data_IF_883521353486
#
_entry.id   IF_883521353486
#
_cell.length_a   1.000
_cell.length_b   1.000
_cell.length_c   1.000
_cell.angle_alpha   90.00
_cell.angle_beta   90.00
_cell.angle_gamma   90.00
#
_symmetry.space_group_name_H-M   'P 1'
#
loop_
_entity.id
_entity.type
_entity.pdbx_description
1 polymer ?
#
# COMPACT_ATOMS: atom_id res chain seq x y z
N UNK A 1 10.68 33.95 -7.25
CA UNK A 1 9.49 33.30 -7.62
C UNK A 1 8.54 34.64 -6.78
N UNK A 2 7.37 34.47 -7.67
CA UNK A 2 6.41 35.05 -6.83
C UNK A 2 4.89 34.37 -7.10
N UNK A 3 4.04 34.06 -6.10
CA UNK A 3 2.90 33.40 -6.52
C UNK A 3 1.94 33.95 -4.90
N UNK A 4 0.89 32.91 -5.77
CA UNK A 4 -0.37 33.06 -4.66
C UNK A 4 -1.02 32.36 -5.21
N UNK A 5 -1.58 31.29 -3.53
CA UNK A 5 -2.54 29.91 -3.75
C UNK A 5 -3.17 29.80 -2.77
N UNK A 6 -4.61 29.23 -3.00
CA UNK A 6 -5.32 28.62 -1.50
C UNK A 6 -4.68 28.10 -0.73
N UNK A 7 -5.27 27.89 1.18
CA UNK A 7 -4.41 27.31 1.77
C UNK A 7 -4.73 25.73 1.57
N UNK A 8 -6.13 25.92 1.23
CA UNK A 8 -6.38 24.19 0.67
C UNK A 8 -5.36 23.73 -0.22
N UNK A 9 -4.81 24.38 -1.58
CA UNK A 9 -4.41 23.58 -2.91
C UNK A 9 -2.88 23.19 -2.54
N UNK A 10 -2.50 24.60 -1.80
CA UNK A 10 -1.10 24.38 -1.23
C UNK A 10 -0.93 23.41 -0.15
N UNK A 11 -1.53 23.06 0.80
CA UNK A 11 -1.39 22.09 2.04
C UNK A 11 -2.13 20.91 1.02
N UNK A 12 -2.67 20.56 0.28
CA UNK A 12 -2.90 19.14 -0.60
C UNK A 12 -1.68 18.79 -1.12
N UNK A 13 -1.01 19.47 -1.48
CA UNK A 13 0.13 19.43 -3.02
C UNK A 13 1.19 18.74 -1.44
N UNK A 14 1.22 19.44 -0.72
CA UNK A 14 2.50 19.16 0.58
C UNK A 14 2.17 17.90 0.98
N UNK A 15 0.88 18.04 1.60
CA UNK A 15 0.44 16.53 1.53
C UNK A 15 0.50 15.38 1.62
N UNK A 16 0.82 15.44 0.27
CA UNK A 16 1.03 14.56 -1.07
C UNK A 16 2.59 13.81 -0.73
N UNK A 17 3.35 15.28 -0.49
CA UNK A 17 5.37 15.23 -1.39
C UNK A 17 5.43 15.00 0.39
N UNK A 18 5.53 15.86 1.46
CA UNK A 18 6.61 15.50 2.29
C UNK A 18 6.50 14.69 2.97
N UNK A 19 5.52 13.23 3.24
CA UNK A 19 6.39 12.29 3.92
C UNK A 19 7.08 11.56 2.91
N UNK A 20 7.34 11.48 1.48
CA UNK A 20 8.82 11.25 0.94
C UNK A 20 9.80 11.80 1.21
N UNK A 21 9.99 13.27 1.65
CA UNK A 21 11.21 13.90 2.05
C UNK A 21 12.19 13.24 3.43
N UNK A 22 13.37 12.77 3.40
CA UNK A 22 13.87 11.93 3.69
C UNK A 22 14.97 12.56 4.97
N UNK A 23 14.57 12.98 5.81
CA UNK A 23 14.99 13.38 7.57
C UNK A 23 16.49 13.11 8.00
N UNK A 24 16.53 12.03 7.36
CA UNK A 24 17.96 10.85 8.24
C UNK A 24 18.89 11.02 7.38
N UNK A 25 18.64 11.20 5.69
CA UNK A 25 19.59 11.66 4.88
C UNK A 25 21.02 12.50 4.90
N UNK A 26 22.35 12.29 4.73
CA UNK A 26 23.11 12.88 4.62
C UNK A 26 23.01 13.90 3.72
N UNK A 27 22.50 13.72 2.70
CA UNK A 27 21.82 15.27 1.94
C UNK A 27 21.21 15.63 2.30
N UNK A 28 21.23 17.42 2.99
CA UNK A 28 20.31 17.92 3.30
C UNK A 28 18.68 18.64 2.46
N UNK A 29 19.12 18.67 1.13
CA UNK A 29 18.14 18.95 0.26
C UNK A 29 17.27 17.87 0.19
N UNK A 30 17.57 16.49 0.60
CA UNK A 30 16.36 15.31 0.66
C UNK A 30 15.35 15.53 1.18
N UNK A 31 16.05 16.44 2.92
CA UNK A 31 14.94 16.71 3.70
C UNK A 31 13.69 17.89 3.48
N UNK A 32 13.77 18.29 1.95
CA UNK A 32 13.02 19.45 1.58
C UNK A 32 11.85 19.00 0.62
N UNK A 33 10.92 19.77 0.36
CA UNK A 33 9.91 19.91 -0.71
C UNK A 33 10.97 21.19 -1.88
N UNK A 34 10.52 20.64 -3.31
CA UNK A 34 10.98 21.24 -3.73
C UNK A 34 9.82 21.83 -4.59
N UNK A 35 9.35 23.10 -4.40
CA UNK A 35 8.19 24.06 -5.25
C UNK A 35 9.13 24.93 -6.35
N UNK A 36 8.34 24.72 -7.29
CA UNK A 36 8.99 25.24 -8.87
C UNK A 36 7.26 25.69 -9.41
N UNK A 37 7.21 26.80 -10.10
CA UNK A 37 6.43 27.51 -10.50
C UNK A 37 7.01 27.97 -12.25
N UNK A 38 6.34 27.84 -13.15
CA UNK A 38 6.58 28.50 -14.60
C UNK A 38 5.34 29.18 -15.15
N UNK A 39 5.24 29.59 -16.06
CA UNK A 39 4.19 30.14 -17.00
C UNK A 39 3.13 29.38 -16.97
N UNK A 40 2.87 28.17 -16.66
CA UNK A 40 1.95 27.26 -16.54
C UNK A 40 0.28 27.33 -16.41
N UNK A 41 0.43 28.25 -14.86
CA UNK A 41 -0.19 28.90 -13.82
C UNK A 41 -0.35 27.64 -12.88
N UNK A 42 0.61 26.67 -12.99
CA UNK A 42 0.48 25.53 -11.67
C UNK A 42 1.94 26.64 -10.28
N UNK A 43 1.63 25.72 -9.23
CA UNK A 43 3.14 25.66 -8.42
C UNK A 43 3.15 24.17 -8.81
N UNK A 44 4.44 23.51 -8.81
CA UNK A 44 4.44 22.42 -8.78
C UNK A 44 5.75 21.63 -7.16
N UNK A 45 5.23 20.74 -6.80
CA UNK A 45 5.41 20.15 -5.63
C UNK A 45 6.82 19.45 -5.82
N UNK A 46 8.04 18.96 -5.18
CA UNK A 46 8.63 17.49 -5.83
C UNK A 46 9.18 17.12 -3.95
N UNK A 47 9.21 15.99 -3.86
CA UNK A 47 10.22 15.44 -3.07
C UNK A 47 10.23 14.02 -3.45
N UNK A 48 11.72 13.53 -2.96
CA UNK A 48 12.50 12.21 -3.18
C UNK A 48 13.51 12.06 -2.23
N UNK A 49 13.65 10.83 -1.94
CA UNK A 49 14.63 9.99 -1.38
C UNK A 49 16.15 9.13 -2.11
N UNK A 50 15.69 9.80 -3.28
CA UNK A 50 16.60 9.17 -4.48
C UNK A 50 15.81 7.41 -4.89
N UNK A 51 15.13 6.56 -3.82
CA UNK A 51 14.18 5.48 -4.14
C UNK A 51 12.68 5.45 -4.77
N UNK A 52 12.12 6.76 -4.04
CA UNK A 52 10.52 7.17 -4.18
C UNK A 52 10.71 8.94 -4.80
N UNK A 53 10.07 9.00 -5.45
CA UNK A 53 9.81 10.25 -6.28
C UNK A 53 8.88 10.65 -5.97
N UNK A 54 7.88 11.87 -5.73
CA UNK A 54 6.37 12.48 -5.52
C UNK A 54 6.63 13.91 -6.56
N UNK A 55 5.69 13.63 -7.40
CA UNK A 55 5.38 15.06 -7.97
C UNK A 55 3.81 15.41 -8.01
N UNK A 56 3.76 16.59 -7.84
CA UNK A 56 2.58 17.33 -7.62
C UNK A 56 1.89 18.14 -8.01
N UNK A 57 1.13 19.00 -8.69
CA UNK A 57 0.68 20.09 -9.06
C UNK A 57 -0.59 20.96 -8.49
N UNK A 58 -0.75 21.91 -8.22
CA UNK A 58 -2.46 22.18 -8.04
C UNK A 58 -1.78 24.02 -8.32
N UNK A 59 -2.82 24.39 -8.82
CA UNK A 59 -3.30 25.60 -9.83
C UNK A 59 -3.02 27.04 -8.38
N UNK A 60 -2.29 27.98 -9.04
CA UNK A 60 -1.58 28.92 -8.61
C UNK A 60 -1.51 30.27 -9.49
N UNK A 61 -1.42 31.29 -8.87
CA UNK A 61 -1.49 32.87 -9.54
C UNK A 61 -0.02 32.70 -9.65
N UNK A 62 1.01 32.89 -10.37
CA UNK A 62 2.65 33.10 -10.74
C UNK A 62 2.42 34.73 -11.37
N UNK A 63 3.07 35.02 -10.58
CA UNK A 63 3.38 36.53 -10.85
C UNK A 63 4.63 36.67 -11.24
N UNK A 64 6.21 35.38 -10.84
CA UNK A 64 7.18 35.56 -11.31
C UNK A 64 7.57 34.19 -11.09
N UNK A 65 8.05 33.16 -12.43
CA UNK A 65 8.88 31.92 -12.31
C UNK A 65 9.49 31.88 -11.52
N UNK A 66 9.84 30.60 -10.89
CA UNK A 66 11.04 30.11 -10.62
C UNK A 66 11.21 28.64 -9.38
N UNK A 67 12.11 28.73 -8.77
CA UNK A 67 12.30 27.28 -7.94
C UNK A 67 13.00 27.95 -6.48
N UNK A 68 12.27 27.03 -5.27
CA UNK A 68 12.96 26.56 -4.57
C UNK A 68 13.12 25.46 -3.34
N UNK A 69 13.63 25.13 -2.68
CA UNK A 69 13.32 23.87 -1.63
C UNK A 69 13.55 24.35 -0.42
N UNK A 70 12.38 23.57 0.15
CA UNK A 70 11.84 24.58 1.37
C UNK A 70 11.88 22.97 2.55
N UNK A 71 12.36 23.20 3.73
CA UNK A 71 12.22 22.16 4.68
C UNK A 71 10.38 21.38 4.63
N UNK A 72 10.53 20.34 4.26
CA UNK A 72 8.96 19.58 3.97
C UNK A 72 8.20 19.45 5.02
N UNK A 73 9.34 18.94 6.10
CA UNK A 73 8.13 19.04 7.22
C UNK A 73 7.30 20.36 8.09
N UNK A 74 8.70 21.21 8.12
CA UNK A 74 8.36 23.06 8.58
C UNK A 74 7.59 23.51 7.69
N UNK A 75 7.59 23.07 6.24
CA UNK A 75 6.60 23.62 5.54
C UNK A 75 5.19 23.20 5.76
N UNK A 76 4.77 22.34 5.91
CA UNK A 76 3.70 21.38 5.63
C UNK A 76 3.12 21.57 7.33
N UNK A 77 3.81 22.03 8.08
CA UNK A 77 3.40 22.18 9.66
C UNK A 77 3.08 23.31 9.89
N UNK A 78 3.85 24.56 8.97
CA UNK A 78 2.76 25.43 9.28
C UNK A 78 1.95 25.90 8.29
N UNK A 79 1.87 25.63 7.15
CA UNK A 79 0.89 25.68 5.97
C UNK A 79 -0.21 24.80 6.79
N UNK A 80 -0.50 24.04 7.57
CA UNK A 80 -1.59 23.36 7.88
C UNK A 80 -2.10 23.77 9.09
N UNK A 81 -1.41 24.65 9.69
CA UNK A 81 -2.00 25.70 10.71
C UNK A 81 -2.54 27.37 10.34
N UNK A 82 -2.08 27.16 8.91
CA UNK A 82 -3.04 28.51 8.55
C UNK A 82 -4.60 29.21 8.70
N UNK A 83 -5.06 30.13 8.59
CA UNK A 83 -6.70 30.14 8.31
C UNK A 83 -6.66 29.69 6.69
N UNK A 84 -7.83 29.48 6.79
CA UNK A 84 -8.27 29.40 4.99
C UNK A 84 -8.12 30.54 4.12
N UNK A 85 -7.97 30.78 3.46
CA UNK A 85 -7.56 31.60 2.35
C UNK A 85 -6.19 32.06 1.58
N UNK A 86 -6.06 32.59 1.00
CA UNK A 86 -5.35 32.83 0.20
C UNK A 86 -3.39 32.90 0.73
N UNK A 87 -2.55 32.51 0.20
CA UNK A 87 -1.67 32.46 0.93
C UNK A 87 -0.36 32.82 -0.53
N UNK A 88 0.87 34.24 0.17
CA UNK A 88 1.29 34.27 -0.66
C UNK A 88 2.81 34.27 -0.52
N UNK A 89 3.70 33.81 -1.67
CA UNK A 89 5.26 33.06 -1.54
C UNK A 89 5.71 34.20 -2.17
N UNK A 90 6.94 34.87 -1.69
CA UNK A 90 7.98 35.40 -2.48
C UNK A 90 9.21 34.91 -1.95
N UNK A 91 10.26 34.72 -2.89
CA UNK A 91 11.12 34.30 -2.98
C UNK A 91 12.55 35.23 -2.76
N UNK A 92 13.43 35.72 -1.73
CA UNK A 92 14.29 36.47 -2.50
C UNK A 92 15.59 35.81 -2.50
N UNK A 93 16.76 36.91 -2.77
CA UNK A 93 18.21 36.46 -3.68
C UNK A 93 19.18 35.24 -3.12
N UNK A 94 18.74 35.04 -1.84
CA UNK A 94 19.42 34.30 -0.86
C UNK A 94 18.33 32.78 -0.50
N UNK A 95 17.49 32.57 -1.97
CA UNK A 95 16.36 31.82 -1.36
C UNK A 95 15.56 31.61 -0.06
N UNK A 96 15.90 32.45 1.19
CA UNK A 96 14.59 32.49 2.04
C UNK A 96 13.08 32.95 1.43
N UNK A 97 12.08 32.55 1.74
CA UNK A 97 10.98 32.44 1.45
C UNK A 97 10.00 33.22 1.84
N UNK A 98 9.32 34.44 1.56
CA UNK A 98 8.12 35.20 2.71
C UNK A 98 7.43 34.84 2.96
N UNK A 99 6.53 34.06 3.29
CA UNK A 99 5.09 33.52 3.28
C UNK A 99 4.34 34.52 4.41
N UNK A 100 2.87 34.80 3.29
CA UNK A 100 2.12 35.87 4.10
C UNK A 100 0.81 35.17 3.68
N UNK A 101 0.02 35.03 5.13
CA UNK A 101 -1.58 35.13 4.89
C UNK A 101 -2.19 35.62 5.82
N UNK A 102 -2.83 36.38 5.16
CA UNK A 102 -3.43 37.97 5.98
C UNK A 102 -2.58 38.92 6.85
N UNK A 103 -2.76 38.84 8.10
CA UNK A 103 -1.56 39.07 8.86
C UNK A 103 -0.51 38.42 9.25
N UNK A 104 -0.38 37.22 8.79
CA UNK A 104 0.37 36.40 9.11
C UNK A 104 1.90 36.41 8.27
N UNK A 105 2.68 36.34 8.77
CA UNK A 105 3.99 36.40 8.14
C UNK A 105 5.13 35.54 8.65
N UNK A 106 5.62 34.53 8.24
CA UNK A 106 7.16 33.87 8.17
C UNK A 106 7.97 34.44 7.15
N UNK A 107 9.10 34.20 7.40
CA UNK A 107 10.32 33.90 6.93
C UNK A 107 11.19 32.93 7.15
N UNK A 108 11.37 32.25 6.36
CA UNK A 108 11.42 30.56 5.55
C UNK A 108 13.00 30.64 5.03
N UNK A 109 13.97 29.93 5.52
CA UNK A 109 15.05 29.18 5.02
C UNK A 109 15.27 28.41 3.93
N UNK A 110 15.45 28.73 2.47
CA UNK A 110 15.51 27.81 1.69
C UNK A 110 16.44 27.40 0.90
N UNK A 111 16.65 26.51 -0.17
CA UNK A 111 17.77 26.37 -0.29
C UNK A 111 17.69 26.41 -2.22
N UNK A 112 18.39 26.44 -3.11
CA UNK A 112 17.88 26.80 -4.33
C UNK A 112 17.65 25.60 -4.84
N UNK A 113 16.44 25.70 -5.97
CA UNK A 113 15.86 24.41 -6.59
C UNK A 113 16.84 24.20 -7.69
N UNK A 114 17.91 24.37 -8.16
CA UNK A 114 18.63 23.96 -8.82
C UNK A 114 19.90 22.55 -8.46
N UNK A 115 19.83 22.63 -7.07
CA UNK A 115 20.39 21.91 -6.42
C UNK A 115 19.84 20.53 -6.09
N UNK A 116 18.31 20.33 -6.18
CA UNK A 116 17.38 19.93 -5.92
C UNK A 116 17.72 18.68 -7.06
N UNK A 117 17.96 17.12 -6.56
CA UNK A 117 18.18 15.98 -8.01
C UNK A 117 17.38 16.38 -8.32
N UNK A 118 17.22 15.85 -10.39
CA UNK A 118 16.43 15.63 -10.69
C UNK A 118 15.55 14.11 -10.58
N UNK A 119 14.26 14.17 -10.62
CA UNK A 119 12.93 13.11 -10.71
C UNK A 119 13.10 12.45 -12.11
N UNK A 120 12.83 11.35 -11.86
CA UNK A 120 12.76 10.24 -13.08
C UNK A 120 11.33 10.85 -13.57
N UNK A 121 11.52 10.78 -14.92
CA UNK A 121 10.18 10.82 -15.94
C UNK A 121 10.07 9.78 -16.70
N UNK A 122 8.91 9.12 -16.54
CA UNK A 122 8.17 8.24 -17.73
C UNK A 122 8.32 8.22 -19.41
N UNK A 123 8.70 9.60 -19.40
CA UNK A 123 8.95 10.01 -21.00
C UNK A 123 7.75 10.25 -21.83
N UNK A 124 7.89 9.24 -23.28
CA UNK A 124 6.57 9.04 -23.69
C UNK A 124 6.53 7.56 -23.60
N UNK A 125 6.60 6.85 -22.14
CA UNK A 125 6.02 5.31 -21.95
C UNK A 125 5.00 4.98 -21.82
N UNK A 126 4.29 4.46 -22.40
CA UNK A 126 2.51 3.93 -22.23
C UNK A 126 1.96 3.61 -21.11
N UNK A 127 1.25 4.24 -20.42
CA UNK A 127 0.63 3.73 -19.51
C UNK A 127 -0.83 2.66 -19.25
N UNK A 128 -0.89 1.58 -18.44
CA UNK A 128 -1.88 0.67 -18.29
C UNK A 128 -2.88 1.57 -17.23
N UNK A 129 -3.60 1.62 -17.52
CA UNK A 129 -4.73 2.49 -16.99
C UNK A 129 -5.94 1.17 -16.29
N UNK A 130 -5.74 1.76 -14.66
CA UNK A 130 -5.65 0.98 -13.46
C UNK A 130 -6.80 0.98 -12.99
N UNK A 131 -7.74 0.61 -12.24
CA UNK A 131 -9.03 1.34 -11.22
C UNK A 131 -8.18 1.35 -10.37
N UNK A 132 -8.70 2.39 -9.22
CA UNK A 132 -7.90 2.76 -7.76
C UNK A 132 -8.78 1.80 -7.24
N UNK A 133 -9.99 1.40 -7.23
CA UNK A 133 -10.57 0.15 -6.07
C UNK A 133 -9.80 -0.76 -6.25
N UNK A 134 -9.65 -1.73 -7.90
CA UNK A 134 -9.11 -2.63 -8.14
C UNK A 134 -7.90 -2.78 -6.78
N UNK A 135 -6.79 -1.63 -7.34
CA UNK A 135 -5.28 -1.76 -6.70
C UNK A 135 -5.42 -1.37 -5.55
N UNK A 136 -6.22 -0.81 -4.84
CA UNK A 136 -6.54 -0.80 -3.29
C UNK A 136 -7.10 -2.34 -2.67
N UNK A 137 -7.71 -2.60 -3.02
CA UNK A 137 -8.02 -4.33 -3.01
C UNK A 137 -7.30 -5.15 -3.08
N UNK A 138 -6.07 -5.62 -4.56
CA UNK A 138 -4.70 -6.27 -4.48
C UNK A 138 -3.61 -6.03 -3.76
N UNK A 139 -3.87 -4.99 -3.05
CA UNK A 139 -2.55 -4.21 -1.94
C UNK A 139 -2.91 -4.83 -0.93
N UNK A 140 -4.56 -4.70 0.11
CA UNK A 140 -4.95 -5.10 0.76
C UNK A 140 -4.76 -6.50 1.35
N UNK A 141 -5.28 -7.21 0.25
CA UNK A 141 -4.94 -8.23 0.13
C UNK A 141 -3.72 -9.49 0.09
N UNK A 142 -2.76 -8.40 -0.11
CA UNK A 142 -1.52 -9.47 -0.40
C UNK A 142 -0.28 -8.17 0.70
N UNK A 143 -0.41 -7.17 0.39
CA UNK A 143 0.87 -6.31 1.88
C UNK A 143 0.89 -7.21 3.01
N UNK A 144 0.14 -7.55 3.51
CA UNK A 144 0.58 -8.12 5.01
C UNK A 144 1.85 -9.25 4.64
N UNK A 145 1.64 -9.68 3.85
CA UNK A 145 3.12 -10.96 3.35
C UNK A 145 4.43 -10.61 3.06
N UNK A 146 4.23 -9.55 2.86
CA UNK A 146 5.65 -8.89 2.59
C UNK A 146 6.65 -9.38 3.64
N UNK A 147 8.20 -9.30 3.23
CA UNK A 147 9.20 -9.62 4.37
C UNK A 147 9.35 -8.21 4.93
N UNK A 148 9.63 -8.21 6.18
CA UNK A 148 9.78 -7.11 6.56
C UNK A 148 11.46 -6.61 6.64
N UNK A 149 12.31 -8.08 6.13
CA UNK A 149 13.78 -8.32 6.20
C UNK A 149 14.36 -7.52 5.03
N UNK A 150 15.13 -6.39 5.20
CA UNK A 150 16.03 -5.99 4.29
C UNK A 150 16.75 -6.21 4.02
N UNK A 151 17.25 -7.51 4.51
CA UNK A 151 19.09 -8.60 4.04
C UNK A 151 17.75 -9.32 2.70
N UNK A 152 16.77 -9.79 2.51
CA UNK A 152 15.81 -10.18 1.42
C UNK A 152 15.25 -9.54 0.84
N UNK A 153 15.81 -8.74 -0.33
CA UNK A 153 15.21 -7.35 -1.19
C UNK A 153 14.31 -8.25 -2.08
N UNK A 154 14.75 -9.39 -2.77
CA UNK A 154 13.28 -10.15 -3.44
C UNK A 154 12.53 -10.48 -2.82
N UNK A 155 12.20 -10.34 -1.62
CA UNK A 155 11.08 -10.66 -0.44
C UNK A 155 10.39 -9.90 -0.06
N UNK A 156 11.10 -8.19 0.11
CA UNK A 156 11.10 -6.67 0.52
C UNK A 156 9.82 -6.40 -0.35
N UNK A 157 9.11 -6.83 -1.24
CA UNK A 157 8.41 -6.10 -2.00
C UNK A 157 7.00 -6.62 -2.01
N UNK A 158 6.56 -6.50 -3.36
CA UNK A 158 5.32 -6.94 -4.12
C UNK A 158 5.82 -7.49 -5.01
N UNK A 159 5.75 -8.81 -6.22
CA UNK A 159 5.12 -8.84 -7.42
C UNK A 159 4.80 -8.57 -7.69
N UNK A 160 4.23 -7.46 -9.16
CA UNK A 160 3.20 -6.72 -9.38
C UNK A 160 3.31 -7.58 -10.88
N UNK A 161 2.35 -7.98 -11.30
CA UNK A 161 2.46 -8.50 -12.66
C UNK A 161 0.85 -8.35 -13.56
N UNK A 162 0.99 -7.74 -14.56
CA UNK A 162 -0.02 -7.16 -15.34
C UNK A 162 0.16 -8.10 -17.11
N UNK A 163 -0.59 -9.14 -17.04
CA UNK A 163 -0.71 -9.85 -18.30
C UNK A 163 -1.51 -9.39 -19.76
N UNK A 164 -1.86 -8.42 -19.47
CA UNK A 164 -3.31 -7.47 -20.83
C UNK A 164 -4.70 -7.79 -20.07
N UNK A 165 -5.01 -9.04 -19.60
CA UNK A 165 -6.12 -9.44 -19.06
C UNK A 165 -6.31 -9.41 -17.29
N UNK A 166 -5.53 -9.59 -17.19
CA UNK A 166 -5.28 -9.51 -15.60
C UNK A 166 -4.13 -8.34 -14.96
N UNK A 167 -4.74 -8.47 -13.91
CA UNK A 167 -3.75 -7.94 -13.01
C UNK A 167 -3.27 -8.60 -11.50
N UNK A 168 -2.18 -8.62 -11.30
CA UNK A 168 -1.72 -9.72 -10.32
C UNK A 168 -0.19 -9.27 -9.09
N UNK A 169 -0.99 -9.79 -7.79
CA UNK A 169 0.06 -9.64 -6.98
C UNK A 169 0.14 -10.37 -6.05
N UNK A 170 1.40 -10.73 -5.71
CA UNK A 170 2.26 -11.69 -5.16
C UNK A 170 3.11 -10.95 -3.82
N UNK A 171 2.93 -11.47 -2.78
CA UNK A 171 3.85 -11.60 -1.45
C UNK A 171 4.15 -12.65 -0.74
N UNK A 172 5.38 -12.45 -0.21
CA UNK A 172 6.31 -13.48 0.31
C UNK A 172 7.08 -13.04 1.12
N UNK A 173 7.14 -13.78 2.49
CA UNK A 173 8.04 -13.59 3.83
C UNK A 173 9.26 -14.84 3.69
N UNK A 174 8.54 -15.90 3.34
CA UNK A 174 9.19 -17.40 2.82
C UNK A 174 8.31 -18.24 3.98
N UNK A 175 7.73 -17.84 4.69
CA UNK A 175 6.92 -18.90 5.78
C UNK A 175 5.01 -18.55 5.57
N UNK A 176 5.05 -17.27 4.55
CA UNK A 176 3.74 -17.35 4.36
C UNK A 176 3.70 -16.73 2.87
N UNK A 177 2.19 -17.00 2.12
CA UNK A 177 2.37 -16.28 0.93
C UNK A 177 0.73 -16.26 0.58
N UNK A 178 0.98 -14.58 0.26
CA UNK A 178 -0.57 -14.12 -0.55
C UNK A 178 -0.54 -13.59 -2.13
N UNK A 179 -1.45 -14.50 -2.60
CA UNK A 179 -1.62 -14.36 -4.32
C UNK A 179 -3.11 -13.67 -4.39
N UNK A 180 -3.47 -12.89 -4.96
CA UNK A 180 -4.87 -11.81 -5.53
C UNK A 180 -4.17 -11.48 -6.81
N UNK A 181 -5.48 -11.65 -7.65
CA UNK A 181 -5.86 -11.55 -9.40
C UNK A 181 -7.45 -10.93 -9.33
N UNK A 182 -6.84 -9.76 -10.52
CA UNK A 182 -8.21 -9.46 -10.94
C UNK A 182 -8.34 -9.03 -12.50
N UNK A 183 -9.15 -9.27 -13.03
CA UNK A 183 -9.35 -9.41 -14.66
C UNK A 183 -9.67 -7.31 -15.03
N UNK A 184 -8.47 -7.41 -15.91
CA UNK A 184 -8.73 -5.73 -16.14
C UNK A 184 -7.61 -5.86 -17.58
N UNK A 185 -8.74 -5.14 -18.42
CA UNK A 185 -8.35 -4.85 -19.82
C UNK A 185 -7.63 -4.03 -20.27
N UNK A 186 -6.10 -4.02 -20.37
CA UNK A 186 -4.91 -3.09 -20.05
C UNK A 186 -4.42 -2.67 -21.94
N UNK A 187 -4.22 -4.06 -22.01
CA UNK A 187 -3.80 -3.57 -23.43
C UNK A 187 -2.06 -3.75 -23.23
N UNK A 188 -1.53 -3.80 -22.24
CA UNK A 188 0.16 -3.68 -21.47
C UNK A 188 0.61 -4.90 -20.94
N UNK A 189 1.44 -5.37 -20.85
CA UNK A 189 1.89 -6.01 -19.88
C UNK A 189 3.05 -6.00 -19.04
N UNK A 190 3.44 -6.11 -18.21
CA UNK A 190 4.71 -5.76 -17.37
C UNK A 190 4.77 -6.93 -15.99
N UNK A 191 6.08 -7.03 -15.41
CA UNK A 191 5.87 -8.05 -14.55
C UNK A 191 7.06 -7.35 -13.66
N UNK A 192 6.65 -6.49 -12.41
CA UNK A 192 7.84 -5.65 -11.85
C UNK A 192 7.78 -6.15 -10.39
N UNK A 193 9.14 -5.77 -9.56
CA UNK A 193 9.03 -6.14 -8.07
C UNK A 193 8.84 -4.56 -7.64
N UNK A 194 8.13 -4.59 -6.45
CA UNK A 194 8.00 -3.38 -6.34
C UNK A 194 7.93 -2.90 -5.17
N UNK A 195 8.84 -2.44 -4.53
CA UNK A 195 9.48 -2.31 -2.82
C UNK A 195 8.51 -1.80 -1.86
N UNK A 196 8.57 -2.46 -0.73
CA UNK A 196 7.52 -2.50 0.47
C UNK A 196 7.05 -0.82 0.33
N UNK A 197 8.43 0.00 0.58
CA UNK A 197 7.83 1.57 0.51
C UNK A 197 7.47 2.15 -0.76
N UNK A 198 7.36 1.50 -1.89
CA UNK A 198 6.76 2.19 -2.94
C UNK A 198 5.34 1.79 -2.46
N UNK A 199 5.10 0.55 -2.51
CA UNK A 199 3.57 -0.05 -2.38
C UNK A 199 3.07 0.82 -1.25
N UNK A 200 3.18 1.24 -0.07
CA UNK A 200 3.29 2.17 1.14
C UNK A 200 2.75 3.31 0.22
N UNK A 201 3.83 4.01 -0.38
CA UNK A 201 3.18 5.44 -1.30
C UNK A 201 2.23 5.90 -1.76
N UNK A 202 2.35 4.05 -2.98
CA UNK A 202 0.87 3.92 -3.89
C UNK A 202 -0.31 3.54 -3.04
N UNK A 203 -0.50 3.19 -1.54
CA UNK A 203 -1.52 2.80 -1.40
C UNK A 203 -1.87 4.70 -0.79
N UNK A 204 -0.72 5.47 -0.15
CA UNK A 204 -1.39 6.33 -0.11
C UNK A 204 -1.87 7.25 -1.07
N UNK A 205 -1.31 7.35 -2.24
CA UNK A 205 -1.86 8.04 -3.30
C UNK A 205 -3.32 7.87 -3.91
N UNK A 206 -3.69 6.07 -3.67
CA UNK A 206 -5.00 5.69 -3.85
C UNK A 206 -6.03 6.37 -2.96
N UNK A 207 -5.65 6.21 -1.99
CA UNK A 207 -6.71 6.78 -0.76
C UNK A 207 -6.94 8.39 -0.73
N UNK A 208 -6.20 8.68 -1.19
CA UNK A 208 -6.20 10.44 -1.97
C UNK A 208 -7.14 10.40 -3.06
N UNK A 209 -7.09 9.63 -4.20
CA UNK A 209 -7.47 9.60 -4.95
C UNK A 209 -9.22 9.37 -4.84
N UNK A 210 -9.68 8.54 -4.01
CA UNK A 210 -10.58 8.07 -3.28
C UNK A 210 -11.36 9.37 -2.01
N UNK A 211 -10.38 9.89 -1.85
CA UNK A 211 -10.79 10.94 -0.72
C UNK A 211 -11.32 12.20 -1.41
N UNK A 212 -11.43 12.67 -2.31
CA UNK A 212 -11.62 13.58 -3.46
C UNK A 212 -12.95 13.30 -4.07
N UNK A 213 -13.24 12.35 -4.47
CA UNK A 213 -14.41 11.89 -4.80
C UNK A 213 -15.44 12.65 -3.18
N UNK A 214 -15.96 14.22 -3.44
CA UNK A 214 -17.58 14.54 -2.91
C UNK A 214 -18.88 13.05 -3.03
N UNK A 215 -19.54 12.20 -2.32
CA UNK A 215 -20.11 11.79 -2.65
C UNK A 215 -21.36 13.08 -3.40
N UNK A 216 -21.27 12.50 -4.66
CA UNK A 216 -22.39 13.38 -5.44
C UNK A 216 -24.32 13.15 -4.96
N UNK A 217 -24.70 14.20 -4.67
CA UNK A 217 -26.10 14.11 -4.02
C UNK A 217 -26.75 13.26 -4.61
N UNK A 218 -26.91 11.66 -4.13
CA UNK A 218 -27.48 10.64 -4.75
C UNK A 218 -29.13 10.62 -4.43
N UNK A 219 -29.44 11.01 -5.48
CA UNK A 219 -30.38 11.00 -6.37
C UNK A 219 -31.25 9.37 -6.67
N UNK A 220 -31.87 8.71 -5.53
CA UNK A 220 -32.14 6.85 -5.97
C UNK A 220 -32.69 6.78 -7.27
N UNK A 221 -32.92 7.67 -8.02
CA UNK A 221 -33.57 7.41 -9.36
C UNK A 221 -32.26 7.03 -10.80
N UNK A 222 -30.97 7.19 -10.21
CA UNK A 222 -29.87 7.13 -11.21
C UNK A 222 -29.31 6.06 -10.85
N UNK A 223 -29.25 4.97 -10.23
CA UNK A 223 -28.12 3.91 -10.21
C UNK A 223 -28.05 3.04 -10.99
N UNK A 224 -28.33 3.38 -12.04
CA UNK A 224 -28.37 2.54 -12.96
C UNK A 224 -27.33 3.11 -14.53
N UNK A 225 -26.85 4.53 -14.13
CA UNK A 225 -25.75 5.25 -15.13
C UNK A 225 -24.48 5.61 -14.43
N UNK A 226 -24.30 5.17 -13.28
CA UNK A 226 -23.07 5.35 -12.41
C UNK A 226 -21.74 4.41 -13.06
N UNK A 227 -21.72 3.30 -14.07
CA UNK A 227 -20.58 2.99 -14.23
C UNK A 227 -19.63 3.47 -15.21
N UNK A 228 -19.21 4.73 -15.48
CA UNK A 228 -18.98 5.86 -16.13
C UNK A 228 -17.60 6.14 -15.75
N UNK A 229 -17.92 6.69 -14.26
CA UNK A 229 -16.29 7.62 -13.91
C UNK A 229 -15.95 6.53 -12.45
N UNK A 230 -15.15 6.07 -13.46
CA UNK A 230 -14.16 4.73 -12.31
C UNK A 230 -12.82 5.93 -12.43
N UNK A 231 -12.48 6.25 -11.30
CA UNK A 231 -11.41 6.62 -10.97
C UNK A 231 -9.59 5.74 -11.44
N UNK A 232 -9.10 6.05 -12.14
CA UNK A 232 -8.04 5.06 -12.73
C UNK A 232 -6.46 5.86 -12.27
N UNK A 233 -5.71 5.49 -11.96
CA UNK A 233 -4.37 5.31 -11.94
C UNK A 233 -3.73 4.85 -13.03
N UNK A 234 -2.86 5.33 -14.34
CA UNK A 234 -2.05 5.36 -15.05
C UNK A 234 -0.32 4.22 -14.31
N UNK A 235 0.07 3.05 -14.90
CA UNK A 235 0.97 2.67 -14.23
C UNK A 235 1.85 2.51 -15.76
N UNK A 236 2.96 2.61 -15.35
CA UNK A 236 3.78 2.50 -16.86
C UNK A 236 5.42 2.16 -15.84
N UNK A 237 6.40 1.68 -16.66
CA UNK A 237 7.70 1.16 -16.62
C UNK A 237 8.62 1.25 -17.40
N UNK A 238 9.53 2.26 -16.97
CA UNK A 238 10.57 3.10 -17.94
C UNK A 238 12.12 2.77 -17.40
N UNK A 239 13.14 2.34 -17.65
CA UNK A 239 14.51 2.59 -16.98
C UNK A 239 14.49 1.96 -15.57
N UNK A 240 14.18 0.71 -15.32
CA UNK A 240 14.18 0.59 -13.77
C UNK A 240 13.15 1.34 -12.97
N UNK A 241 12.37 2.02 -13.12
CA UNK A 241 11.76 2.76 -12.58
C UNK A 241 10.17 1.80 -12.58
N UNK A 242 9.14 1.97 -11.61
CA UNK A 242 7.63 2.21 -11.75
C UNK A 242 7.35 3.49 -11.86
N UNK A 243 5.98 3.82 -12.63
CA UNK A 243 5.54 5.76 -12.32
C UNK A 243 4.12 5.24 -12.20
N UNK A 244 3.13 5.54 -11.37
CA UNK A 244 2.24 5.38 -10.95
C UNK A 244 1.27 6.56 -11.43
N UNK A 245 0.48 7.18 -12.13
CA UNK A 245 0.04 8.57 -12.34
C UNK A 245 -1.53 8.44 -11.98
N UNK A 246 -1.67 9.62 -11.28
CA UNK A 246 -3.49 10.39 -10.79
C UNK A 246 -3.41 11.40 -11.81
N UNK A 247 -4.92 12.34 -11.07
CA UNK A 247 -4.92 13.49 -12.33
C UNK A 247 -4.23 14.20 -11.93
N UNK A 248 -3.44 14.90 -10.69
CA UNK A 248 -2.46 15.75 -10.20
C UNK A 248 -1.19 15.26 -9.88
N UNK A 249 -0.80 13.80 -9.63
CA UNK A 249 0.20 13.34 -8.52
C UNK A 249 0.73 12.28 -9.59
N UNK A 250 2.12 12.32 -9.60
CA UNK A 250 2.85 11.07 -10.03
C UNK A 250 4.20 10.78 -9.11
N UNK A 251 3.85 9.35 -8.75
CA UNK A 251 5.06 8.86 -7.89
C UNK A 251 5.93 7.75 -9.21
N UNK A 252 6.92 8.02 -8.36
CA UNK A 252 7.92 7.12 -9.61
C UNK A 252 9.07 6.34 -8.08
N UNK A 253 9.13 5.30 -8.58
CA UNK A 253 9.51 4.28 -7.72
C UNK A 253 10.42 3.34 -8.30
N UNK A 254 11.70 3.43 -7.67
CA UNK A 254 13.24 2.86 -8.02
C UNK A 254 12.74 1.08 -8.01
N UNK A 255 12.84 -0.14 -8.55
CA UNK A 255 11.96 -1.31 -8.90
C UNK A 255 13.45 -1.60 -8.06
N UNK A 256 13.17 -3.07 -7.63
CA UNK A 256 14.38 -3.91 -7.07
C UNK A 256 14.60 -4.84 -8.07
N UNK A 257 16.39 -4.92 -8.66
CA UNK A 257 16.89 -5.47 -9.93
C UNK A 257 16.95 -6.96 -9.30
N UNK A 258 15.87 -7.98 -8.40
CA UNK A 258 15.71 -9.31 -7.96
C UNK A 258 14.71 -9.84 -8.70
N UNK A 259 15.06 -11.33 -8.16
CA UNK A 259 13.57 -11.98 -9.32
C UNK A 259 12.86 -12.39 -8.17
N UNK A 260 11.92 -12.59 -8.15
CA UNK A 260 10.86 -12.90 -7.06
C UNK A 260 11.45 -14.62 -7.17
N UNK A 261 10.72 -15.48 -5.95
CA UNK A 261 11.03 -16.64 -6.21
C UNK A 261 9.32 -17.27 -7.05
N UNK A 262 9.63 -18.19 -7.75
CA UNK A 262 8.91 -19.38 -8.38
C UNK A 262 7.90 -19.19 -7.78
N UNK A 263 6.76 -18.74 -7.10
CA UNK A 263 5.52 -19.41 -5.76
C UNK A 263 4.56 -19.82 -6.30
N UNK A 264 3.98 -19.83 -7.60
CA UNK A 264 3.59 -21.03 -8.57
C UNK A 264 3.87 -22.43 -7.87
N UNK A 265 5.23 -23.24 -7.67
CA UNK A 265 5.50 -24.16 -7.11
C UNK A 265 5.38 -24.27 -5.56
N UNK A 266 4.67 -23.54 -4.47
CA UNK A 266 4.41 -23.15 -3.19
C UNK A 266 3.04 -23.85 -3.09
N UNK A 267 2.34 -22.58 -3.73
CA UNK A 267 0.77 -22.66 -4.06
C UNK A 267 0.65 -24.61 -4.34
N UNK A 268 0.06 -25.09 -2.83
CA UNK A 268 -0.77 -26.41 -3.05
C UNK A 268 -2.16 -26.21 -4.71
N UNK A 269 -2.31 -27.81 -5.52
CA UNK A 269 -2.59 -27.33 -6.47
C UNK A 269 -4.66 -28.27 -5.62
N UNK A 270 -4.08 -29.11 -4.36
CA UNK A 270 -5.54 -29.39 -3.90
C UNK A 270 -5.13 -29.73 -3.00
N UNK A 271 -6.12 -29.58 -1.56
CA UNK A 271 -5.99 -30.19 -0.58
C UNK A 271 -7.58 -31.11 -0.13
N UNK A 272 -6.99 -32.36 0.29
CA UNK A 272 -7.75 -33.41 0.87
C UNK A 272 -9.19 -33.19 1.99
N UNK A 273 -8.34 -31.94 2.50
CA UNK A 273 -9.64 -31.59 3.88
C UNK A 273 -10.01 -30.10 3.38
N UNK A 274 -10.98 -29.74 3.36
CA UNK A 274 -11.70 -28.25 2.88
C UNK A 274 -12.77 -28.11 4.02
N UNK A 275 -12.77 -26.89 4.60
CA UNK A 275 -13.40 -26.56 5.90
C UNK A 275 -14.19 -25.19 5.43
N UNK A 276 -15.08 -24.96 5.88
CA UNK A 276 -15.59 -23.74 6.04
C UNK A 276 -15.97 -23.08 7.09
N UNK A 277 -15.76 -22.15 7.44
CA UNK A 277 -15.94 -21.28 8.76
C UNK A 277 -16.25 -20.08 9.23
N UNK A 278 -16.45 -19.43 9.75
CA UNK A 278 -16.62 -18.15 10.30
C UNK A 278 -15.52 -17.71 10.97
N UNK A 279 -15.27 -16.71 9.46
CA UNK A 279 -13.93 -15.48 9.98
C UNK A 279 -14.19 -14.85 11.02
N UNK A 280 -15.12 -14.70 11.74
CA UNK A 280 -15.09 -14.16 13.02
C UNK A 280 -14.93 -14.72 14.39
N UNK A 281 -15.57 -15.83 14.11
CA UNK A 281 -15.56 -16.86 15.19
C UNK A 281 -13.78 -17.27 15.24
N UNK A 282 -13.16 -17.84 13.98
CA UNK A 282 -12.30 -18.24 13.98
C UNK A 282 -10.84 -16.85 14.47
N UNK A 283 -11.10 -15.80 14.33
CA UNK A 283 -10.35 -14.57 14.60
C UNK A 283 -10.47 -14.65 15.80
N UNK A 284 -11.31 -14.38 16.77
CA UNK A 284 -11.94 -14.52 18.16
C UNK A 284 -10.89 -15.61 18.79
N UNK A 285 -11.15 -16.74 18.67
CA UNK A 285 -10.80 -17.88 19.36
C UNK A 285 -9.07 -17.81 19.11
N UNK A 286 -8.44 -17.39 18.03
CA UNK A 286 -7.02 -17.45 17.63
C UNK A 286 -6.98 -16.20 18.57
N UNK A 287 -7.17 -15.24 18.74
CA UNK A 287 -6.62 -13.91 19.32
C UNK A 287 -7.00 -14.83 21.14
N UNK A 288 -7.86 -15.48 21.58
CA UNK A 288 -7.90 -16.06 22.81
C UNK A 288 -6.81 -16.98 22.81
N UNK A 289 -6.77 -17.64 22.15
CA UNK A 289 -5.40 -19.03 22.36
C UNK A 289 -4.25 -18.82 22.00
N UNK A 290 -4.36 -17.65 21.31
CA UNK A 290 -2.55 -17.20 21.05
C UNK A 290 -2.28 -16.79 22.47
N UNK A 291 -2.94 -16.07 23.33
CA UNK A 291 -2.37 -15.24 24.62
C UNK A 291 -1.66 -16.44 25.00
N UNK A 292 -1.63 -17.59 25.28
CA UNK A 292 -0.92 -18.85 26.16
C UNK A 292 0.17 -18.89 25.12
N UNK A 293 0.29 -18.77 23.49
CA UNK A 293 1.78 -18.77 22.81
C UNK A 293 2.81 -18.34 23.52
N UNK A 294 4.07 -19.52 22.74
CA UNK A 294 5.19 -18.39 23.31
C UNK A 294 5.33 -17.37 22.44
N UNK A 295 5.70 -16.54 22.65
CA UNK A 295 6.22 -15.38 22.51
C UNK A 295 7.10 -15.41 21.27
N UNK A 296 7.91 -16.46 21.01
CA UNK A 296 8.86 -16.66 20.29
C UNK A 296 8.42 -17.03 18.75
N UNK A 297 7.70 -18.01 19.03
CA UNK A 297 6.81 -18.50 17.98
C UNK A 297 5.57 -18.48 17.52
N UNK A 298 4.97 -17.74 18.55
CA UNK A 298 3.67 -17.75 18.02
C UNK A 298 2.43 -18.75 17.88
N UNK A 299 2.96 -20.14 18.22
CA UNK A 299 2.30 -21.60 17.96
C UNK A 299 0.79 -22.08 17.98
N UNK A 300 -0.20 -22.21 17.21
CA UNK A 300 -1.13 -22.93 17.89
C UNK A 300 -1.52 -23.81 16.95
N UNK A 301 -2.38 -25.39 16.99
CA UNK A 301 -2.08 -26.26 16.82
C UNK A 301 -3.68 -26.46 16.20
N UNK A 302 -4.02 -26.14 14.79
CA UNK A 302 -5.57 -26.39 14.52
C UNK A 302 -5.52 -28.28 14.52
N UNK A 303 -6.84 -28.90 15.30
CA UNK A 303 -7.19 -29.76 15.51
C UNK A 303 -8.80 -30.26 14.59
N UNK A 304 -8.43 -30.37 13.72
CA UNK A 304 -10.03 -30.85 13.00
C UNK A 304 -10.14 -31.94 12.48
N UNK A 305 -11.60 -32.53 12.93
CA UNK A 305 -11.92 -33.53 13.68
C UNK A 305 -13.55 -33.49 12.89
N UNK A 306 -14.07 -34.62 12.59
CA UNK A 306 -15.75 -34.40 11.70
C UNK A 306 -16.75 -33.64 12.81
N UNK A 307 -17.22 -32.08 12.05
CA UNK A 307 -18.21 -31.80 12.75
C UNK A 307 -17.21 -30.40 13.70
N UNK A 308 -16.06 -30.61 13.63
CA UNK A 308 -15.49 -29.72 15.15
C UNK A 308 -14.13 -29.17 14.23
N UNK A 309 -14.01 -28.08 14.66
CA UNK A 309 -11.98 -27.29 14.60
C UNK A 309 -11.81 -26.94 16.21
N UNK A 310 -11.11 -27.88 16.49
CA UNK A 310 -10.32 -27.22 18.36
C UNK A 310 -8.87 -26.40 17.87
N UNK A 311 -8.95 -24.96 18.58
CA UNK A 311 -7.59 -24.48 18.28
C UNK A 311 -6.86 -24.53 19.59
N UNK A 312 -5.33 -25.08 19.63
CA UNK A 312 -5.07 -25.22 20.93
C UNK A 312 -3.61 -24.42 21.01
N UNK A 313 -3.00 -24.03 21.94
CA UNK A 313 -1.81 -23.45 22.49
C UNK A 313 -1.54 -23.83 23.48
N UNK A 314 0.02 -24.50 23.92
CA UNK A 314 0.65 -24.91 24.95
C UNK A 314 2.03 -24.10 24.63
N UNK A 315 1.81 -23.72 26.68
CA UNK A 315 3.26 -23.07 26.73
C UNK A 315 3.81 -23.29 28.22
N UNK A 316 4.96 -24.54 28.19
CA UNK A 316 5.16 -24.41 29.73
C UNK A 316 5.27 -23.20 30.95
N UNK A 317 5.45 -22.11 30.75
CA UNK A 317 5.40 -21.20 31.02
C UNK A 317 4.10 -20.53 31.88
N UNK A 318 3.82 -20.54 30.80
CA UNK A 318 2.15 -19.30 30.74
C UNK A 318 0.98 -20.43 31.20
N UNK A 319 0.64 -21.45 30.57
CA UNK A 319 -0.23 -22.42 30.64
C UNK A 319 -0.61 -23.41 29.37
N UNK A 320 -2.09 -23.54 29.29
CA UNK A 320 -2.85 -24.12 27.93
C UNK A 320 -3.70 -23.49 27.40
N UNK A 321 -4.28 -23.55 26.41
CA UNK A 321 -6.06 -22.90 26.30
C UNK A 321 -6.32 -23.34 25.12
N UNK A 322 -7.30 -23.93 25.00
CA UNK A 322 -8.29 -24.52 23.91
C UNK A 322 -9.86 -24.39 23.79
N UNK A 323 -10.05 -24.18 22.20
CA UNK A 323 -11.13 -23.81 21.92
C UNK A 323 -12.28 -24.25 20.65
N UNK A 324 -13.07 -25.12 21.24
CA UNK A 324 -13.96 -25.79 19.66
C UNK A 324 -14.70 -24.98 19.15
N UNK A 325 -14.89 -24.86 17.68
CA UNK A 325 -15.27 -24.40 16.83
C UNK A 325 -16.32 -25.41 15.74
N UNK A 326 -17.41 -25.48 15.95
CA UNK A 326 -18.63 -26.25 15.12
C UNK A 326 -18.23 -26.09 14.07
N UNK A 327 -17.91 -26.68 12.63
CA UNK A 327 -17.62 -26.71 11.36
C UNK A 327 -18.29 -27.76 10.60
N UNK A 328 -18.28 -26.99 9.36
CA UNK A 328 -19.32 -28.41 8.12
C UNK A 328 -18.12 -29.15 7.60
N UNK A 329 -17.53 -30.20 8.63
CA UNK A 329 -16.54 -30.60 8.12
C UNK A 329 -17.19 -32.78 8.08
N UNK A 330 -16.80 -33.82 7.49
CA UNK A 330 -17.17 -35.08 7.48
C UNK A 330 -15.34 -35.79 7.17
N UNK A 331 -14.45 -35.25 7.10
CA UNK A 331 -13.17 -35.84 6.21
C UNK A 331 -12.42 -36.57 7.67
N UNK A 332 -11.18 -36.86 7.31
CA UNK A 332 -10.38 -37.50 8.25
C UNK A 332 -9.72 -36.26 9.16
N UNK A 333 -9.45 -37.03 10.50
CA UNK A 333 -8.63 -36.36 10.96
C UNK A 333 -7.15 -35.76 10.87
N UNK A 334 -6.66 -34.69 11.24
CA UNK A 334 -5.38 -34.31 11.02
C UNK A 334 -5.21 -33.13 11.95
N UNK A 335 -3.95 -32.77 12.44
CA UNK A 335 -3.60 -31.67 13.71
C UNK A 335 -2.27 -31.01 13.15
N UNK A 336 -2.82 -29.84 12.85
CA UNK A 336 -1.15 -29.17 12.53
C UNK A 336 -1.26 -27.64 12.79
N UNK A 337 0.69 -27.79 13.07
CA UNK A 337 0.85 -26.14 13.88
C UNK A 337 0.62 -25.28 12.51
N UNK A 338 0.35 -23.78 13.06
CA UNK A 338 0.61 -22.47 12.65
C UNK A 338 0.73 -21.28 13.60
N UNK A 339 1.64 -20.38 12.69
CA UNK A 339 2.04 -19.59 13.55
C UNK A 339 0.62 -18.77 13.35
N UNK A 340 0.22 -18.27 14.57
CA UNK A 340 -1.28 -17.79 15.42
C UNK A 340 -1.39 -15.94 14.46
N UNK A 341 -0.32 -15.72 14.24
CA UNK A 341 -0.64 -14.60 13.70
C UNK A 341 -0.28 -14.42 12.20
N UNK A 342 0.10 -15.08 11.75
CA UNK A 342 0.08 -15.73 10.11
C UNK A 342 -1.51 -15.68 9.37
N UNK A 343 -2.50 -16.52 10.58
CA UNK A 343 -3.59 -16.82 10.22
C UNK A 343 -4.39 -15.37 10.57
N UNK A 344 -3.98 -14.88 11.62
CA UNK A 344 -5.20 -13.74 12.09
C UNK A 344 -4.76 -12.77 11.12
N UNK A 345 -3.63 -12.15 10.52
CA UNK A 345 -3.27 -11.44 9.74
C UNK A 345 -3.72 -11.62 8.11
N UNK A 346 -3.81 -12.70 7.83
CA UNK A 346 -4.54 -13.97 6.62
C UNK A 346 -6.00 -13.25 6.54
N UNK A 347 -6.55 -13.89 7.65
CA UNK A 347 -8.41 -13.34 8.10
C UNK A 347 -8.56 -12.45 7.89
N UNK A 348 -7.64 -11.19 8.62
CA UNK A 348 -8.02 -9.51 8.92
C UNK A 348 -8.09 -9.00 7.20
N UNK A 349 -7.50 -9.65 6.59
CA UNK A 349 -7.40 -9.30 4.97
C UNK A 349 -8.66 -9.45 3.99
N UNK A 350 -9.57 -10.73 4.69
CA UNK A 350 -10.65 -11.15 3.60
C UNK A 350 -11.72 -10.60 3.39
N UNK A 351 -12.40 -10.44 2.92
CA UNK A 351 -13.50 -9.16 3.16
C UNK A 351 -14.90 -10.29 3.63
N UNK A 352 -15.14 -11.52 3.67
CA UNK A 352 -15.70 -12.26 3.37
C UNK A 352 -16.26 -12.48 4.75
N UNK A 353 -17.52 -13.09 5.18
CA UNK A 353 -17.54 -13.59 6.51
C UNK A 353 -17.28 -15.20 6.84
N UNK A 354 -17.27 -15.79 6.04
CA UNK A 354 -16.99 -16.87 5.69
C UNK A 354 -15.99 -17.56 5.21
N UNK A 355 -14.88 -17.92 5.69
CA UNK A 355 -13.88 -18.47 4.64
C UNK A 355 -13.50 -20.09 4.68
N UNK A 356 -12.73 -20.06 3.65
CA UNK A 356 -12.38 -21.50 3.27
C UNK A 356 -11.58 -21.90 4.28
N UNK A 357 -10.90 -22.95 4.66
CA UNK A 357 -9.34 -23.42 5.46
C UNK A 357 -9.20 -25.23 3.90
N UNK A 358 -8.25 -24.92 3.59
CA UNK A 358 -8.08 -26.48 3.26
C UNK A 358 -6.30 -26.37 3.51
N UNK A 359 -6.53 -27.81 3.93
CA UNK A 359 -5.77 -28.44 4.60
C UNK A 359 -5.46 -29.92 4.36
N UNK A 360 -3.58 -30.31 3.93
CA UNK A 360 -3.05 -31.53 3.86
C UNK A 360 -2.62 -32.15 4.66
N UNK A 361 -1.59 -33.18 5.18
CA UNK A 361 -1.09 -33.78 5.76
C UNK A 361 -0.44 -32.69 7.18
N UNK A 362 0.53 -32.92 7.91
CA UNK A 362 0.53 -32.17 9.42
C UNK A 362 2.09 -31.38 8.85
N UNK A 363 2.60 -31.25 7.50
CA UNK A 363 3.74 -30.83 6.97
C UNK A 363 3.59 -30.15 5.73
N UNK A 364 2.24 -30.32 5.38
CA UNK A 364 1.62 -29.60 4.04
C UNK A 364 1.24 -27.81 4.26
N UNK A 365 1.71 -27.18 3.30
CA UNK A 365 1.12 -25.87 3.55
C UNK A 365 -0.54 -25.50 4.04
N UNK A 366 -1.19 -24.98 4.43
CA UNK A 366 -2.60 -24.39 4.57
C UNK A 366 -3.34 -23.33 3.69
N UNK A 367 -4.14 -23.62 3.28
CA UNK A 367 -4.88 -22.80 2.45
C UNK A 367 -5.87 -22.14 3.14
N UNK A 368 -5.70 -20.44 2.60
CA UNK A 368 -7.15 -20.07 2.99
C UNK A 368 -7.23 -19.10 2.03
N UNK A 369 -9.28 -19.52 1.73
CA UNK A 369 -9.59 -18.38 0.53
C UNK A 369 -10.38 -17.46 1.56
N UNK A 370 -11.76 -16.85 0.13
CA UNK A 370 -12.88 -16.16 0.78
C UNK A 370 -13.93 -17.51 0.02
N UNK A 371 -14.65 -17.81 0.81
CA UNK A 371 -15.97 -18.55 0.47
C UNK A 371 -16.34 -18.27 -1.24
N UNK A 372 -16.22 -17.01 -1.51
CA UNK A 372 -17.28 -16.25 -2.91
C UNK A 372 -16.24 -15.90 -3.92
N UNK A 373 -14.88 -15.83 -3.32
CA UNK A 373 -13.91 -15.32 -4.88
C UNK A 373 -12.54 -16.71 -4.58
N UNK A 374 -12.07 -17.25 -5.81
CA UNK A 374 -11.30 -17.88 -5.86
C UNK A 374 -10.39 -16.97 -6.55
N UNK A 375 -10.16 -15.79 -6.71
CA UNK A 375 -8.96 -15.13 -6.92
C UNK A 375 -7.79 -14.73 -6.40
N UNK A 376 -8.19 -14.76 -4.95
CA UNK A 376 -7.44 -14.58 -3.93
C UNK A 376 -7.06 -16.42 -3.26
N UNK A 377 -5.56 -16.41 -3.42
CA UNK A 377 -5.13 -17.58 -2.29
C UNK A 377 -4.11 -16.93 -0.80
N UNK A 378 -4.17 -17.15 0.17
CA UNK A 378 -3.48 -17.53 1.30
C UNK A 378 -3.27 -18.62 1.39
N UNK A 379 -1.38 -18.73 1.56
CA UNK A 379 -0.41 -19.99 1.79
C UNK A 379 -0.05 -20.09 3.23
N UNK A 380 0.25 -20.73 3.89
CA UNK A 380 0.95 -20.13 5.69
C UNK A 380 1.45 -21.74 5.74
N UNK A 381 2.65 -21.58 5.96
CA UNK A 381 3.92 -22.79 6.25
C UNK A 381 3.36 -23.56 7.51
N UNK A 382 3.13 -24.82 7.92
CA UNK A 382 3.30 -25.54 8.69
C UNK A 382 4.33 -25.32 9.98
N UNK A 383 4.11 -25.31 11.18
CA UNK A 383 5.39 -25.50 12.22
C UNK A 383 4.83 -26.50 13.07
N UNK A 384 6.33 -26.71 13.25
CA UNK A 384 6.20 -28.18 14.74
C UNK A 384 6.23 -26.97 15.81
N UNK A 385 5.42 -27.72 16.43
CA UNK A 385 4.97 -27.24 18.02
C UNK A 385 4.86 -28.47 18.98
#
# INVERSE_FOLDING_TARGET
>A
MELSISKRDFLRGLARTHAVADRKSSMPILSNVLLSADDSGFLRFAATDLYLAVSASAEAEIKQPGSVALSARTLFDIVKNLPEGEVKLAVDKQHAVQLRSGKIKFRIPGMPGEDFPPLPSPGEGAFAELEVGMLSQLISLTQYSMSGDDTRPHLAGTLFECDGKSVRMVTTDGHRLSKAEMASETGTSFSILVPQKGIGELKRLLEDARSERKPAPVDKSERSKLSEDRVSVGVATVGGNAFFRGQDVQLSVKLADEQFPPYSKVIPQSHSRRVVASRELLVDSLKRISLVASDKSGGVRLMLEPGKLEIVSENPDVGEGSEELDVDFAGEKVAIGFNARYLLEALAALPDDEVVLELGGELDPGVIKPLSDTRFVGVIMPMRI
#
